data_IF_605813230286
#
_entry.id   IF_605813230286
#
_cell.length_a   1.000
_cell.length_b   1.000
_cell.length_c   1.000
_cell.angle_alpha   90.00
_cell.angle_beta   90.00
_cell.angle_gamma   90.00
#
_symmetry.space_group_name_H-M   'P 1'
#
loop_
_entity.id
_entity.type
_entity.pdbx_description
1 polymer ?
#
# COMPACT_ATOMS: atom_id res chain seq x y z
N UNK A 1 -17.62 20.80 -20.04
CA UNK A 1 -17.57 19.62 -19.72
C UNK A 1 -18.97 18.71 -18.90
N UNK A 2 -18.73 17.01 -19.53
CA UNK A 2 -19.56 16.43 -19.09
C UNK A 2 -18.80 14.77 -18.88
N UNK A 3 -19.42 14.16 -17.48
CA UNK A 3 -18.85 13.05 -17.01
C UNK A 3 -18.77 11.94 -18.30
N UNK A 4 -19.41 11.80 -19.35
CA UNK A 4 -19.27 10.93 -20.29
C UNK A 4 -17.97 11.56 -21.10
N UNK A 5 -17.33 13.38 -21.45
CA UNK A 5 -16.44 13.34 -21.92
C UNK A 5 -15.27 13.13 -21.52
N UNK A 6 -15.44 12.88 -20.16
CA UNK A 6 -13.90 12.45 -19.25
C UNK A 6 -13.94 11.43 -19.28
N UNK A 7 -15.05 10.54 -19.68
CA UNK A 7 -14.79 8.87 -19.40
C UNK A 7 -14.36 8.39 -20.97
N UNK A 8 -14.84 9.33 -21.91
CA UNK A 8 -14.27 9.02 -23.19
C UNK A 8 -12.85 9.16 -22.90
N UNK A 9 -11.98 10.53 -22.58
CA UNK A 9 -10.87 10.89 -22.80
C UNK A 9 -9.57 10.16 -21.99
N UNK A 10 -10.10 9.09 -20.66
CA UNK A 10 -9.35 8.52 -20.03
C UNK A 10 -9.68 7.22 -20.54
N UNK A 11 -10.19 6.83 -21.28
CA UNK A 11 -10.90 5.34 -22.52
C UNK A 11 -9.46 5.68 -23.76
N UNK A 12 -9.78 6.90 -24.26
CA UNK A 12 -8.38 6.85 -25.57
C UNK A 12 -7.22 6.70 -24.75
N UNK A 13 -7.08 7.19 -23.91
CA UNK A 13 -5.17 7.02 -22.94
C UNK A 13 -5.08 5.49 -22.67
N UNK A 14 -6.37 4.95 -21.86
CA UNK A 14 -6.40 3.12 -21.57
C UNK A 14 -6.09 2.29 -23.18
N UNK A 15 -6.45 3.07 -24.05
CA UNK A 15 -6.52 2.42 -25.56
C UNK A 15 -5.55 2.63 -26.35
N UNK A 16 -5.18 4.02 -26.29
CA UNK A 16 -4.33 4.45 -27.45
C UNK A 16 -4.76 4.55 -28.90
N UNK A 17 -5.76 4.49 -29.08
CA UNK A 17 -6.80 5.60 -29.76
C UNK A 17 -7.82 6.20 -29.64
N UNK A 18 -8.60 6.64 -30.69
CA UNK A 18 -9.95 7.48 -30.62
C UNK A 18 -11.03 5.83 -31.07
N UNK A 19 -10.94 5.51 -32.12
CA UNK A 19 -11.27 4.23 -32.97
C UNK A 19 -11.65 2.86 -31.33
N UNK A 20 -10.71 2.43 -31.01
CA UNK A 20 -10.46 1.24 -29.81
C UNK A 20 -11.22 1.80 -28.30
N UNK A 21 -11.18 3.33 -28.13
CA UNK A 21 -11.58 3.80 -27.34
C UNK A 21 -13.16 4.02 -27.15
N UNK A 22 -13.76 4.23 -28.27
CA UNK A 22 -15.19 3.95 -28.97
C UNK A 22 -15.26 2.16 -28.87
N UNK A 23 -15.03 1.22 -29.56
CA UNK A 23 -15.53 -0.04 -29.15
C UNK A 23 -15.71 -0.44 -27.83
N UNK A 24 -15.01 -0.20 -27.23
CA UNK A 24 -14.83 -0.25 -25.61
C UNK A 24 -15.69 0.21 -25.01
N UNK A 25 -15.98 1.40 -25.15
CA UNK A 25 -17.11 2.16 -24.56
C UNK A 25 -18.58 2.04 -25.28
N UNK A 26 -18.80 1.13 -26.25
CA UNK A 26 -19.27 0.85 -26.75
C UNK A 26 -20.25 2.34 -27.69
N UNK A 27 -19.87 3.64 -27.91
CA UNK A 27 -19.86 4.58 -28.66
C UNK A 27 -19.61 4.74 -29.98
N UNK A 28 -20.15 5.84 -30.80
CA UNK A 28 -19.99 5.71 -32.11
C UNK A 28 -18.64 6.61 -31.62
N UNK A 29 -17.63 6.35 -33.20
CA UNK A 29 -16.50 6.80 -32.84
C UNK A 29 -16.70 8.52 -33.03
N UNK A 30 -17.66 9.18 -34.20
CA UNK A 30 -17.78 10.74 -34.11
C UNK A 30 -17.95 11.21 -32.70
N UNK A 31 -18.53 10.56 -31.71
CA UNK A 31 -19.33 10.93 -30.77
C UNK A 31 -17.64 11.60 -29.75
N UNK A 32 -17.05 10.16 -29.59
CA UNK A 32 -15.33 10.45 -28.83
C UNK A 32 -15.03 11.01 -29.62
N UNK A 33 -14.29 11.31 -30.79
CA UNK A 33 -13.59 12.36 -31.50
C UNK A 33 -14.26 13.60 -31.32
N UNK A 34 -15.26 14.22 -31.13
CA UNK A 34 -16.11 15.34 -31.00
C UNK A 34 -15.92 15.91 -29.51
N UNK A 35 -16.19 14.31 -28.88
CA UNK A 35 -15.90 15.02 -27.06
C UNK A 35 -14.01 15.41 -26.98
N UNK A 36 -13.48 14.69 -27.51
CA UNK A 36 -12.31 15.20 -27.23
C UNK A 36 -11.30 16.58 -27.82
N UNK A 37 -12.38 16.81 -29.37
CA UNK A 37 -12.21 18.38 -30.05
C UNK A 37 -12.78 19.35 -28.60
N UNK A 38 -14.11 19.31 -28.64
CA UNK A 38 -14.80 19.65 -27.11
C UNK A 38 -13.97 20.59 -26.05
N UNK A 39 -13.10 19.37 -25.18
CA UNK A 39 -12.50 19.73 -24.27
C UNK A 39 -11.39 20.10 -24.81
N UNK A 40 -10.54 19.53 -25.94
CA UNK A 40 -9.29 20.84 -26.19
C UNK A 40 -9.69 22.34 -26.43
N UNK A 41 -10.90 22.23 -26.87
CA UNK A 41 -11.50 24.11 -27.82
C UNK A 41 -11.92 24.60 -26.35
N UNK A 42 -12.39 23.57 -25.60
CA UNK A 42 -12.73 24.30 -24.03
C UNK A 42 -12.28 24.86 -23.07
N UNK A 43 -10.99 24.22 -23.15
CA UNK A 43 -9.79 24.65 -22.21
C UNK A 43 -8.32 25.19 -22.45
N UNK A 44 -8.98 25.04 -23.89
CA UNK A 44 -7.30 25.81 -25.26
C UNK A 44 -5.90 24.79 -24.83
N UNK A 45 -6.46 23.60 -24.47
CA UNK A 45 -5.31 22.47 -24.33
C UNK A 45 -5.05 21.66 -25.24
N UNK A 46 -4.04 21.41 -26.11
CA UNK A 46 -3.91 20.18 -26.72
C UNK A 46 -3.69 18.57 -25.64
N UNK A 47 -4.59 17.90 -25.84
CA UNK A 47 -4.13 16.87 -24.87
C UNK A 47 -4.08 15.61 -24.99
N UNK A 48 -4.24 15.36 -26.78
CA UNK A 48 -3.19 14.78 -27.18
C UNK A 48 -2.46 15.04 -28.49
N UNK A 49 -1.65 14.08 -29.12
CA UNK A 49 -0.65 14.39 -30.44
C UNK A 49 -0.62 12.76 -31.00
N UNK A 50 -1.01 13.07 -32.15
CA UNK A 50 -1.16 11.69 -32.94
C UNK A 50 0.15 11.43 -33.68
N UNK A 51 0.68 10.05 -33.02
CA UNK A 51 2.16 9.48 -33.81
C UNK A 51 1.91 8.28 -34.52
N UNK A 52 2.93 7.65 -34.77
CA UNK A 52 2.53 5.71 -35.44
C UNK A 52 2.34 5.10 -34.09
N UNK A 53 2.48 5.42 -33.02
CA UNK A 53 1.80 4.02 -32.44
C UNK A 53 0.47 4.68 -31.89
N UNK A 54 -0.42 5.58 -32.21
CA UNK A 54 -1.25 6.07 -31.94
C UNK A 54 -1.62 7.27 -31.16
N UNK A 55 -1.89 7.16 -29.97
CA UNK A 55 -2.98 8.87 -29.47
C UNK A 55 -1.81 8.87 -28.40
N UNK A 56 -0.94 9.50 -28.41
CA UNK A 56 0.03 9.95 -27.03
C UNK A 56 -0.66 11.35 -26.69
N UNK A 57 -0.58 11.29 -24.83
CA UNK A 57 -1.20 12.24 -24.47
C UNK A 57 0.12 13.63 -24.19
N UNK A 58 0.01 14.61 -24.67
CA UNK A 58 0.82 15.88 -24.31
C UNK A 58 1.27 15.80 -23.02
N UNK A 59 2.46 16.40 -22.01
CA UNK A 59 2.50 17.06 -20.79
C UNK A 59 0.86 17.29 -19.77
N UNK A 60 0.95 18.44 -20.23
CA UNK A 60 -0.88 19.37 -19.97
C UNK A 60 -1.86 18.17 -19.82
N UNK A 61 -1.75 17.75 -21.27
CA UNK A 61 -2.88 16.02 -21.18
C UNK A 61 -2.82 14.90 -20.16
N UNK A 62 -1.43 15.21 -19.71
CA UNK A 62 -1.47 13.86 -18.67
C UNK A 62 -2.12 14.76 -17.37
N UNK A 63 -1.65 15.40 -17.28
CA UNK A 63 -2.07 16.23 -16.46
C UNK A 63 -3.64 16.22 -15.91
N UNK A 64 -4.37 16.62 -17.62
CA UNK A 64 -5.59 16.91 -17.46
C UNK A 64 -6.56 15.54 -17.39
N UNK A 65 -6.03 14.05 -18.10
CA UNK A 65 -6.04 13.07 -17.89
C UNK A 65 -6.29 12.91 -16.60
N UNK A 66 -5.36 12.91 -15.65
CA UNK A 66 -4.90 12.27 -14.30
C UNK A 66 -6.12 13.00 -12.90
N UNK A 67 -6.33 14.24 -13.74
CA UNK A 67 -7.81 14.74 -12.66
C UNK A 67 -9.20 14.29 -12.97
N UNK A 68 -9.01 14.14 -14.62
CA UNK A 68 -10.61 13.52 -15.41
C UNK A 68 -10.61 12.22 -14.27
N UNK A 69 -9.51 11.73 -14.36
CA UNK A 69 -9.68 9.82 -13.64
C UNK A 69 -10.02 10.21 -12.17
N UNK A 70 -9.95 11.03 -11.44
CA UNK A 70 -9.85 11.33 -9.73
C UNK A 70 -11.35 12.31 -10.01
N UNK A 71 -11.93 12.33 -10.89
CA UNK A 71 -13.13 13.19 -10.86
C UNK A 71 -13.69 11.97 -11.27
N UNK A 72 -13.80 11.13 -11.89
CA UNK A 72 -14.65 9.61 -12.30
C UNK A 72 -14.79 8.93 -11.42
N UNK A 73 -13.72 8.59 -10.41
CA UNK A 73 -13.59 8.14 -9.45
C UNK A 73 -14.59 8.41 -8.54
N UNK A 74 -14.58 9.20 -7.98
CA UNK A 74 -16.11 10.32 -7.17
C UNK A 74 -17.02 9.93 -7.35
N UNK A 75 -17.29 10.00 -8.82
CA UNK A 75 -18.58 9.73 -9.42
C UNK A 75 -18.75 8.20 -9.02
N UNK A 76 -18.11 7.67 -9.35
CA UNK A 76 -18.60 6.13 -9.63
C UNK A 76 -18.57 5.92 -7.96
N UNK A 77 -17.91 6.64 -7.10
CA UNK A 77 -17.68 6.42 -5.20
C UNK A 77 -19.12 7.08 -5.16
N UNK A 78 -19.62 8.02 -5.52
CA UNK A 78 -21.34 8.39 -4.68
C UNK A 78 -22.51 7.55 -5.81
N UNK A 79 -21.87 6.78 -7.09
CA UNK A 79 -22.98 5.94 -7.40
C UNK A 79 -23.03 4.82 -6.39
N UNK A 80 -21.78 4.21 -6.35
CA UNK A 80 -21.34 3.31 -5.41
C UNK A 80 -22.71 3.03 -4.10
N UNK A 81 -21.94 4.62 -3.70
CA UNK A 81 -22.59 4.68 -1.75
C UNK A 81 -24.24 5.00 -1.63
N UNK A 82 -24.78 5.33 -2.85
CA UNK A 82 -26.18 4.82 -3.58
C UNK A 82 -27.08 3.45 -3.30
N UNK A 83 -25.74 3.08 -4.28
CA UNK A 83 -26.37 1.19 -4.27
C UNK A 83 -26.27 0.95 -2.82
N UNK A 84 -24.93 1.37 -1.89
CA UNK A 84 -24.40 1.09 -0.95
C UNK A 84 -25.93 0.59 0.50
N UNK A 85 -26.64 2.38 0.06
CA UNK A 85 -27.28 2.61 1.31
C UNK A 85 -29.04 1.97 0.74
N UNK A 86 -28.89 1.11 -0.30
CA UNK A 86 -29.91 0.09 0.09
C UNK A 86 -29.20 -1.72 0.61
N UNK A 87 -28.32 -1.89 0.49
CA UNK A 87 -27.39 -3.01 0.91
C UNK A 87 -26.58 -3.10 1.72
N UNK A 88 -26.61 -3.98 2.65
CA UNK A 88 -25.48 -3.97 3.27
C UNK A 88 -24.17 -4.17 3.46
N UNK A 89 -23.49 -3.59 2.60
CA UNK A 89 -22.67 -4.13 1.57
C UNK A 89 -20.84 -3.51 2.35
N UNK A 90 -20.02 -4.20 2.65
CA UNK A 90 -18.78 -4.22 3.34
C UNK A 90 -17.91 -3.91 2.28
N UNK A 91 -17.24 -2.40 2.06
CA UNK A 91 -15.90 -2.55 1.38
C UNK A 91 -14.72 -1.83 2.29
N UNK A 92 -13.53 -2.60 1.58
CA UNK A 92 -12.21 -1.92 2.09
C UNK A 92 -11.28 -2.55 1.12
N UNK A 93 -10.35 -1.22 1.05
CA UNK A 93 -9.66 -1.25 -0.02
C UNK A 93 -8.16 -0.69 0.78
N UNK A 94 -7.26 -1.38 1.56
CA UNK A 94 -6.15 -1.03 1.80
C UNK A 94 -4.86 -1.57 1.53
N UNK A 95 -3.79 -0.97 1.87
CA UNK A 95 -2.38 -1.14 1.23
C UNK A 95 -1.89 -1.35 2.52
N UNK A 96 -1.11 -2.23 2.93
CA UNK A 96 -0.25 -2.39 4.20
C UNK A 96 1.04 -3.10 4.22
N UNK A 97 1.88 -2.27 5.08
CA UNK A 97 3.59 -2.96 5.55
C UNK A 97 3.51 -4.30 5.54
N UNK A 98 4.46 -5.49 5.38
CA UNK A 98 4.53 -6.51 6.04
C UNK A 98 4.73 -6.19 7.72
N UNK A 99 3.32 -6.03 7.99
CA UNK A 99 3.28 -5.94 9.48
C UNK A 99 1.92 -6.47 9.83
N UNK A 100 2.44 -7.62 11.04
CA UNK A 100 1.91 -8.81 11.23
C UNK A 100 0.84 -8.10 12.14
N UNK A 101 0.41 -7.24 12.96
CA UNK A 101 -0.61 -6.51 13.84
C UNK A 101 -1.93 -5.62 12.73
N UNK A 102 -0.84 -5.62 11.94
CA UNK A 102 -1.95 -4.81 10.05
C UNK A 102 -2.71 -5.95 10.12
N UNK A 103 -2.30 -7.14 9.32
CA UNK A 103 -2.81 -8.20 9.05
C UNK A 103 -3.81 -8.93 10.02
N UNK A 104 -3.18 -8.50 11.01
CA UNK A 104 -4.51 -9.04 12.59
C UNK A 104 -5.46 -8.10 12.67
N UNK A 105 -5.69 -6.42 12.21
CA UNK A 105 -6.26 -5.93 12.09
C UNK A 105 -7.27 -5.85 11.09
N UNK A 106 -7.09 -6.46 10.06
CA UNK A 106 -7.76 -6.78 8.90
C UNK A 106 -8.24 -8.24 8.90
N UNK A 107 -8.22 -9.04 10.14
CA UNK A 107 -8.54 -10.36 9.97
C UNK A 107 -9.98 -9.85 11.21
N UNK A 108 -9.37 -9.16 12.22
CA UNK A 108 -10.56 -8.97 13.38
C UNK A 108 -11.57 -7.65 12.31
N UNK A 109 -11.01 -7.23 11.49
CA UNK A 109 -12.32 -6.19 10.65
C UNK A 109 -13.09 -7.47 9.70
N UNK A 110 -12.84 -7.96 9.73
CA UNK A 110 -13.72 -9.24 8.47
C UNK A 110 -14.33 -10.28 9.46
N UNK A 111 -13.98 -9.93 10.62
CA UNK A 111 -14.81 -10.84 11.61
C UNK A 111 -15.90 -10.15 11.77
N UNK A 112 -16.09 -8.71 12.02
CA UNK A 112 -17.43 -8.16 12.42
C UNK A 112 -17.82 -7.60 11.24
N UNK A 113 -17.28 -7.83 9.39
CA UNK A 113 -18.03 -7.24 8.88
C UNK A 113 -18.48 -8.52 7.83
N UNK A 114 -18.38 -9.80 8.92
CA UNK A 114 -19.38 -11.07 8.15
C UNK A 114 -20.61 -11.43 8.65
N UNK A 115 -21.45 -10.42 8.49
CA UNK A 115 -22.84 -10.61 8.74
C UNK A 115 -23.25 -9.33 7.60
N UNK A 116 -22.52 -8.48 6.78
CA UNK A 116 -22.63 -8.11 5.49
C UNK A 116 -23.41 -8.59 4.30
N UNK A 117 -24.28 -8.37 4.11
CA UNK A 117 -24.87 -8.97 2.56
C UNK A 117 -23.98 -9.34 1.56
N UNK A 118 -23.00 -8.16 1.63
CA UNK A 118 -22.01 -7.84 0.35
C UNK A 118 -20.41 -7.51 0.94
N UNK A 119 -19.59 -8.48 0.71
CA UNK A 119 -18.23 -8.52 0.83
C UNK A 119 -17.53 -8.07 -0.48
N UNK A 120 -16.49 -6.49 -0.30
CA UNK A 120 -16.01 -6.35 -1.42
C UNK A 120 -14.62 -5.36 -0.32
N UNK A 121 -13.65 -6.88 -0.17
CA UNK A 121 -12.54 -6.32 0.67
C UNK A 121 -11.28 -6.50 -0.08
N UNK A 122 -10.11 -5.92 -0.42
CA UNK A 122 -9.20 -6.24 -0.87
C UNK A 122 -8.14 -5.75 -0.09
N UNK A 123 -7.27 -6.54 0.77
CA UNK A 123 -6.15 -5.88 1.39
C UNK A 123 -5.00 -7.00 0.48
N UNK A 124 -3.99 -5.53 0.54
CA UNK A 124 -2.80 -5.93 -0.39
C UNK A 124 -1.43 -5.58 0.83
N UNK A 125 -0.40 -6.34 0.48
CA UNK A 125 1.13 -5.87 1.75
C UNK A 125 1.51 -5.54 -0.17
N UNK A 126 2.43 -4.28 0.17
CA UNK A 126 3.52 -3.98 0.07
C UNK A 126 4.68 -2.91 0.51
N UNK A 127 5.37 -2.49 -0.57
CA UNK A 127 6.23 -1.04 0.28
C UNK A 127 5.71 0.35 0.12
N UNK A 128 6.08 1.27 0.82
CA UNK A 128 5.38 2.73 1.20
C UNK A 128 5.13 2.93 0.06
N UNK A 129 5.76 3.44 -1.00
CA UNK A 129 5.57 3.77 -2.75
C UNK A 129 4.85 3.25 -3.03
N UNK A 130 4.87 1.59 -3.43
CA UNK A 130 3.43 1.45 -4.22
C UNK A 130 1.99 1.77 -3.26
N UNK A 131 2.08 1.54 -1.65
CA UNK A 131 1.34 1.87 -1.30
C UNK A 131 0.81 3.29 -1.38
N UNK A 132 1.52 4.01 -1.45
CA UNK A 132 1.12 5.60 -2.25
C UNK A 132 0.94 5.61 -3.49
N UNK A 133 1.27 4.41 -4.35
CA UNK A 133 0.95 4.95 -5.98
C UNK A 133 -0.80 4.20 -5.98
N UNK A 134 -1.11 3.50 -5.25
CA UNK A 134 -2.85 2.63 -5.35
C UNK A 134 -3.27 3.79 -4.55
N UNK A 135 -2.87 4.76 -3.70
CA UNK A 135 -4.12 5.47 -3.02
C UNK A 135 -4.20 6.63 -3.89
N UNK A 136 -3.33 6.70 -4.72
CA UNK A 136 -3.42 8.30 -5.59
C UNK A 136 -4.01 7.81 -6.83
N UNK A 137 -3.73 6.41 -7.59
CA UNK A 137 -3.97 6.27 -8.65
C UNK A 137 -4.47 5.14 -9.32
N UNK A 138 -5.18 4.11 -8.13
CA UNK A 138 -6.24 2.69 -8.02
C UNK A 138 -7.00 2.80 -7.17
N UNK A 139 -7.36 3.24 -7.14
CA UNK A 139 -9.04 3.58 -6.28
C UNK A 139 -8.65 2.99 -4.71
N UNK A 140 -7.52 2.83 -4.20
CA UNK A 140 -6.89 2.37 -2.77
C UNK A 140 -7.81 3.72 -1.63
N UNK A 141 -8.17 3.53 -0.72
CA UNK A 141 -8.61 4.53 0.07
C UNK A 141 -7.95 4.98 1.11
N UNK A 142 -7.11 3.78 1.65
CA UNK A 142 -6.22 3.61 3.24
C UNK A 142 -4.92 3.06 2.58
N UNK A 143 -3.80 3.67 3.01
CA UNK A 143 -2.56 3.14 3.30
C UNK A 143 -1.72 3.24 3.93
N UNK A 144 -1.20 1.96 4.73
CA UNK A 144 -0.05 1.82 5.86
C UNK A 144 1.23 2.27 5.52
N UNK A 145 1.88 3.35 5.56
CA UNK A 145 3.18 3.67 5.09
C UNK A 145 4.43 3.03 6.15
N UNK A 146 5.53 2.30 5.71
CA UNK A 146 6.55 2.43 6.92
C UNK A 146 7.55 2.92 6.15
N UNK A 147 8.05 3.89 6.74
CA UNK A 147 9.39 4.48 6.91
C UNK A 147 10.56 4.54 8.13
N UNK A 148 11.94 4.69 7.88
CA UNK A 148 12.56 5.17 9.35
C UNK A 148 12.04 6.37 9.12
N UNK A 149 12.25 6.62 10.17
CA UNK A 149 11.95 8.27 11.44
C UNK A 149 12.95 9.68 10.79
N UNK A 150 14.07 8.82 10.29
CA UNK A 150 14.93 9.92 9.24
C UNK A 150 14.34 10.99 8.21
N UNK A 151 13.23 9.81 7.12
CA UNK A 151 12.94 9.81 6.09
C UNK A 151 11.02 10.72 6.63
N UNK A 152 10.81 11.29 7.49
CA UNK A 152 9.66 11.37 7.98
C UNK A 152 9.41 12.83 7.32
N UNK A 153 10.36 13.68 7.26
CA UNK A 153 10.05 15.51 6.51
C UNK A 153 9.74 14.61 5.05
N UNK A 154 10.29 13.71 4.22
CA UNK A 154 10.08 13.57 2.76
C UNK A 154 9.30 12.99 2.71
N UNK A 155 8.33 11.45 3.69
CA UNK A 155 7.06 11.44 3.40
C UNK A 155 5.79 11.93 4.01
N UNK A 156 5.95 13.43 4.60
CA UNK A 156 5.36 14.56 5.18
C UNK A 156 4.75 15.49 3.79
N UNK A 157 6.27 16.15 3.17
CA UNK A 157 6.51 16.86 2.19
C UNK A 157 5.66 16.33 0.86
N UNK A 158 6.16 14.39 0.13
CA UNK A 158 5.16 13.99 -0.71
C UNK A 158 3.81 13.73 -0.44
N UNK A 159 3.22 13.88 0.87
CA UNK A 159 1.79 13.71 0.86
C UNK A 159 0.80 15.00 1.03
N UNK A 160 1.68 15.85 1.45
CA UNK A 160 1.04 17.35 1.76
C UNK A 160 0.80 17.43 0.39
N UNK A 161 1.55 17.38 -0.53
CA UNK A 161 1.87 18.10 -1.74
C UNK A 161 0.68 17.13 -2.90
N UNK A 162 -0.05 16.25 -2.44
CA UNK A 162 -0.82 15.53 -3.22
C UNK A 162 -2.07 15.33 -2.03
N UNK A 163 -2.26 16.57 -1.29
CA UNK A 163 -4.16 16.15 -0.36
C UNK A 163 -3.57 15.24 0.03
N UNK A 164 -2.87 14.61 0.72
CA UNK A 164 -3.04 13.40 1.48
C UNK A 164 -2.65 13.83 2.94
N UNK A 165 -3.84 13.20 4.23
CA UNK A 165 -3.97 12.81 5.39
C UNK A 165 -2.71 11.52 6.11
N UNK A 166 -2.07 12.37 6.87
CA UNK A 166 -1.05 11.56 7.68
C UNK A 166 -1.82 11.45 9.37
N UNK A 167 -1.55 9.95 9.73
CA UNK A 167 -2.38 9.49 11.01
C UNK A 167 -1.04 8.87 11.25
N UNK A 168 -0.13 8.93 12.54
CA UNK A 168 0.57 7.96 12.98
C UNK A 168 0.06 6.73 13.65
N UNK A 169 0.34 5.59 13.79
CA UNK A 169 0.01 4.69 14.29
C UNK A 169 0.95 3.86 15.39
N UNK A 170 2.08 3.34 14.82
CA UNK A 170 3.23 3.08 15.61
C UNK A 170 4.73 3.50 15.15
N UNK A 171 5.58 4.12 16.44
CA UNK A 171 6.86 4.00 16.18
C UNK A 171 7.90 2.72 17.04
N UNK A 172 8.63 2.16 16.34
CA UNK A 172 9.41 0.81 16.62
C UNK A 172 10.85 1.10 16.22
N UNK A 173 11.46 0.43 16.88
CA UNK A 173 12.82 -0.44 16.39
C UNK A 173 12.64 -1.83 15.67
N UNK A 174 12.90 -2.33 14.84
CA UNK A 174 13.04 -3.53 14.55
C UNK A 174 13.50 -5.01 15.79
N UNK A 175 13.13 -5.76 15.47
CA UNK A 175 13.40 -7.15 16.64
C UNK A 175 13.73 -7.95 15.91
N UNK A 176 14.92 -8.89 16.28
CA UNK A 176 14.94 -10.58 16.02
C UNK A 176 13.58 -11.49 16.05
N UNK A 177 13.50 -11.98 15.08
CA UNK A 177 12.32 -13.14 15.11
C UNK A 177 12.73 -14.34 14.97
N UNK A 178 12.83 -15.06 15.94
CA UNK A 178 13.15 -16.43 15.61
C UNK A 178 12.77 -17.57 16.35
N UNK A 179 12.90 -19.01 15.76
CA UNK A 179 12.51 -19.83 16.83
C UNK A 179 12.68 -20.04 18.28
N UNK A 180 11.40 -20.13 18.90
CA UNK A 180 11.44 -20.30 20.26
C UNK A 180 12.06 -21.02 21.08
N UNK A 181 12.30 -22.24 20.26
CA UNK A 181 13.36 -23.01 21.01
C UNK A 181 14.93 -23.27 20.05
N UNK A 182 15.21 -21.96 19.24
CA UNK A 182 16.54 -21.49 18.79
C UNK A 182 17.65 -20.96 19.51
N UNK A 183 18.75 -21.20 19.00
CA UNK A 183 19.68 -20.02 19.83
C UNK A 183 19.91 -19.13 20.18
N UNK A 184 19.05 -18.35 19.14
CA UNK A 184 18.69 -16.64 19.38
C UNK A 184 17.74 -16.34 20.17
N UNK A 185 17.28 -17.20 20.63
CA UNK A 185 15.88 -17.54 21.49
C UNK A 185 16.07 -17.02 22.80
N UNK A 186 17.42 -17.49 22.89
CA UNK A 186 18.03 -16.91 24.56
C UNK A 186 19.16 -15.99 24.42
N UNK A 187 20.03 -15.60 23.24
CA UNK A 187 20.93 -15.38 23.39
C UNK A 187 21.33 -13.79 23.12
N UNK A 188 21.72 -13.11 23.91
CA UNK A 188 21.93 -11.34 23.59
C UNK A 188 22.97 -10.80 22.43
N UNK A 189 22.18 -10.68 21.30
CA UNK A 189 22.77 -10.01 20.24
C UNK A 189 23.83 -8.63 20.65
N UNK A 190 25.17 -8.38 21.07
CA UNK A 190 25.84 -7.57 21.02
C UNK A 190 26.26 -6.81 20.26
N UNK A 191 26.69 -7.50 19.05
CA UNK A 191 27.25 -6.91 17.81
C UNK A 191 26.76 -8.00 16.47
N UNK A 192 26.20 -6.76 15.89
CA UNK A 192 25.88 -7.49 14.51
C UNK A 192 26.41 -8.61 13.72
N UNK A 193 27.83 -8.40 14.45
CA UNK A 193 28.45 -9.28 13.62
C UNK A 193 28.63 -11.07 13.38
N UNK A 194 27.86 -11.12 14.98
CA UNK A 194 27.37 -12.73 15.44
C UNK A 194 26.47 -12.87 14.37
N UNK A 195 25.30 -12.40 14.27
CA UNK A 195 24.51 -12.63 13.24
C UNK A 195 24.79 -13.37 11.67
N UNK A 196 26.34 -13.31 11.90
CA UNK A 196 26.98 -13.64 10.25
C UNK A 196 26.95 -15.49 10.12
N UNK A 197 26.78 -16.18 11.59
CA UNK A 197 26.58 -17.78 11.40
C UNK A 197 25.48 -18.03 11.33
N UNK A 198 23.82 -16.80 11.66
CA UNK A 198 22.62 -17.63 11.52
C UNK A 198 22.42 -17.43 9.69
N UNK A 199 21.17 -18.10 9.44
CA UNK A 199 20.53 -17.30 8.46
C UNK A 199 19.28 -16.55 8.56
N UNK A 200 19.65 -15.33 7.82
CA UNK A 200 18.66 -14.10 7.37
C UNK A 200 17.28 -13.93 6.67
N UNK A 201 16.33 -14.07 7.04
CA UNK A 201 15.20 -14.28 5.82
C UNK A 201 15.07 -12.71 5.68
N UNK A 202 14.74 -12.43 4.32
CA UNK A 202 14.68 -11.28 4.04
C UNK A 202 13.61 -11.03 3.17
N UNK A 203 12.65 -10.20 3.53
CA UNK A 203 11.81 -9.75 1.82
C UNK A 203 11.99 -8.52 0.73
N UNK A 204 12.01 -8.78 -0.13
CA UNK A 204 12.62 -8.40 -0.99
C UNK A 204 12.30 -7.11 -1.44
N UNK A 205 11.08 -6.42 -1.06
CA UNK A 205 10.20 -5.19 -1.12
C UNK A 205 10.39 -3.95 -0.71
N UNK A 206 11.70 -3.86 0.31
CA UNK A 206 12.20 -2.78 0.29
C UNK A 206 12.49 -1.98 -0.94
N UNK A 207 11.96 -1.02 -1.31
CA UNK A 207 12.71 -0.12 -2.42
C UNK A 207 12.28 1.54 -1.55
N UNK A 208 13.93 2.13 -1.52
CA UNK A 208 13.39 3.65 -1.31
C UNK A 208 13.27 4.60 -2.39
N UNK A 209 12.19 5.38 -1.97
CA UNK A 209 12.52 6.61 -3.16
C UNK A 209 13.58 7.46 -3.67
N UNK A 210 14.03 7.49 -4.94
CA UNK A 210 14.89 7.76 -5.45
C UNK A 210 16.47 7.58 -4.95
N UNK A 211 16.74 6.83 -4.80
CA UNK A 211 18.01 5.49 -5.29
C UNK A 211 17.88 4.47 -5.98
N UNK A 212 18.45 3.94 -7.41
CA UNK A 212 18.46 3.35 -7.80
C UNK A 212 19.12 2.53 -7.28
N UNK A 213 18.44 0.99 -6.66
CA UNK A 213 18.67 0.34 -5.94
C UNK A 213 19.25 0.36 -4.14
N UNK A 214 18.80 1.41 -3.51
CA UNK A 214 19.02 1.10 -1.76
C UNK A 214 17.77 0.70 -1.41
N UNK A 215 18.61 -0.51 -0.71
CA UNK A 215 17.23 -1.28 0.25
C UNK A 215 17.39 -0.39 1.61
N UNK A 216 15.84 -0.02 1.97
CA UNK A 216 15.34 0.79 2.97
C UNK A 216 15.79 0.29 4.13
N UNK A 217 16.81 -1.23 4.31
CA UNK A 217 17.11 -1.49 5.65
C UNK A 217 18.24 -1.31 5.16
N UNK A 218 19.34 -0.15 5.77
CA UNK A 218 20.81 -0.27 5.92
C UNK A 218 21.76 -0.97 6.56
N UNK A 219 21.02 -2.29 7.53
CA UNK A 219 22.04 -3.38 8.38
C UNK A 219 21.80 -3.97 7.72
N UNK A 220 22.60 -4.44 6.33
CA UNK A 220 22.68 -6.22 5.91
C UNK A 220 23.95 -6.72 6.70
N UNK A 221 23.53 -7.80 7.36
CA UNK A 221 24.65 -8.37 8.02
C UNK A 221 25.74 -9.23 7.59
N UNK A 222 24.87 -9.71 6.94
CA UNK A 222 25.72 -11.30 6.09
C UNK A 222 25.16 -11.12 4.63
N UNK A 223 25.68 -10.92 3.68
CA UNK A 223 25.89 -11.42 2.04
C UNK A 223 25.65 -12.82 2.12
N UNK A 224 26.09 -13.69 2.45
CA UNK A 224 26.65 -15.04 2.59
C UNK A 224 25.46 -16.00 2.98
N UNK A 225 24.51 -16.00 3.33
CA UNK A 225 23.51 -16.65 4.41
C UNK A 225 22.23 -16.12 4.57
N UNK A 226 21.64 -15.66 3.32
CA UNK A 226 20.84 -14.92 2.94
C UNK A 226 19.43 -16.26 2.07
N UNK A 227 18.13 -15.98 3.00
CA UNK A 227 17.20 -16.40 2.00
C UNK A 227 16.00 -15.36 1.72
N UNK A 228 16.10 -14.93 0.73
CA UNK A 228 14.97 -13.89 0.03
C UNK A 228 13.34 -14.87 -0.51
N UNK A 229 12.45 -13.86 0.38
CA UNK A 229 11.47 -14.45 0.22
C UNK A 229 10.05 -13.54 0.01
N UNK A 230 9.45 -13.79 -1.02
CA UNK A 230 8.43 -12.70 -1.72
C UNK A 230 6.90 -13.12 -1.23
N UNK A 231 6.57 -13.70 -0.23
CA UNK A 231 5.53 -14.41 0.36
C UNK A 231 5.64 -14.72 1.75
N UNK A 232 4.63 -13.68 2.31
CA UNK A 232 4.34 -14.02 4.52
C UNK A 232 4.38 -15.54 4.77
N UNK A 233 3.72 -16.31 4.08
CA UNK A 233 3.70 -17.74 4.57
C UNK A 233 4.99 -18.63 5.06
N UNK A 234 5.74 -18.52 3.74
CA UNK A 234 6.98 -19.29 4.02
C UNK A 234 8.08 -18.43 4.71
N UNK A 235 7.96 -17.57 5.35
CA UNK A 235 8.67 -17.21 6.14
C UNK A 235 8.41 -17.94 7.42
N UNK A 236 7.50 -17.60 8.53
CA UNK A 236 7.22 -18.43 9.41
C UNK A 236 7.17 -19.76 9.45
N UNK A 237 7.01 -20.66 8.05
CA UNK A 237 7.04 -22.24 8.11
C UNK A 237 8.90 -22.03 7.98
N UNK A 238 9.65 -21.67 7.43
CA UNK A 238 11.27 -21.61 7.76
C UNK A 238 11.64 -21.08 8.93
N UNK A 239 10.79 -20.34 9.44
CA UNK A 239 11.68 -19.95 11.18
C UNK A 239 11.27 -20.87 12.34
N UNK A 240 10.24 -21.64 11.25
CA UNK A 240 9.64 -23.01 12.48
C UNK A 240 10.78 -23.79 12.47
N UNK A 241 10.99 -24.24 11.05
CA UNK A 241 11.51 -25.34 10.67
C UNK A 241 13.40 -25.37 10.75
N UNK A 242 13.79 -23.54 10.80
CA UNK A 242 14.98 -23.73 10.80
C UNK A 242 15.27 -23.23 12.37
N UNK A 243 16.06 -23.78 13.42
CA UNK A 243 16.26 -22.93 14.39
C UNK A 243 17.39 -21.80 14.45
N UNK A 244 18.24 -22.20 13.55
CA UNK A 244 19.48 -21.52 13.11
C UNK A 244 18.60 -20.05 11.93
N UNK A 245 17.32 -19.84 12.41
CA UNK A 245 17.52 -18.50 10.89
C UNK A 245 16.48 -17.45 12.14
N UNK A 246 16.98 -16.54 11.06
CA UNK A 246 16.73 -15.02 11.97
C UNK A 246 15.25 -14.18 10.83
N UNK A 247 14.79 -13.14 11.32
CA UNK A 247 14.54 -12.22 10.18
C UNK A 247 14.15 -10.58 11.15
N UNK A 248 14.27 -9.81 10.44
CA UNK A 248 13.66 -8.06 11.29
C UNK A 248 12.50 -8.01 11.68
N UNK A 249 11.93 -8.12 12.30
CA UNK A 249 10.15 -7.62 12.50
C UNK A 249 9.99 -6.81 13.38
N UNK A 250 9.13 -5.85 13.21
CA UNK A 250 7.95 -5.16 14.00
C UNK A 250 7.44 -5.61 14.96
N UNK A 251 7.19 -5.15 15.85
CA UNK A 251 6.55 -5.75 17.02
C UNK A 251 5.35 -6.50 16.84
N UNK A 252 4.61 -7.61 17.42
CA UNK A 252 4.02 -8.58 17.23
C UNK A 252 3.36 -8.75 17.84
N UNK A 253 1.46 -9.22 17.71
CA UNK A 253 0.72 -9.46 18.62
C UNK A 253 1.30 -11.53 19.32
N UNK A 254 1.18 -11.34 20.50
CA UNK A 254 1.81 -11.90 21.32
C UNK A 254 1.12 -13.36 20.63
N UNK A 255 -0.24 -13.34 20.43
CA UNK A 255 -1.12 -14.46 19.40
C UNK A 255 -0.24 -15.10 18.38
N UNK A 256 0.28 -14.17 17.64
CA UNK A 256 0.90 -14.74 16.36
C UNK A 256 2.25 -15.14 16.64
N UNK A 257 3.16 -15.06 17.66
CA UNK A 257 4.16 -15.71 18.33
C UNK A 257 4.15 -17.05 18.54
N UNK A 258 2.72 -17.07 19.58
CA UNK A 258 2.42 -18.23 20.17
C UNK A 258 1.97 -18.93 18.94
N UNK A 259 1.18 -18.74 17.65
CA UNK A 259 0.73 -20.09 16.71
C UNK A 259 1.58 -20.22 16.36
N UNK A 260 2.57 -19.49 15.66
CA UNK A 260 3.93 -19.75 14.62
C UNK A 260 5.33 -20.44 16.05
N UNK A 261 4.95 -20.10 16.67
CA UNK A 261 5.96 -21.32 18.18
C UNK A 261 7.40 -20.47 17.89
N UNK A 262 7.15 -19.21 17.74
CA UNK A 262 8.43 -17.69 17.30
C UNK A 262 8.36 -16.85 18.44
N UNK A 263 10.04 -16.18 18.74
CA UNK A 263 9.99 -14.93 19.59
C UNK A 263 10.53 -13.71 18.92
N UNK A 264 10.09 -12.84 19.78
CA UNK A 264 10.77 -11.42 19.25
C UNK A 264 11.86 -11.30 20.30
N UNK A 265 13.16 -11.09 19.80
CA UNK A 265 13.80 -10.48 21.06
C UNK A 265 14.65 -9.01 20.40
N UNK A 266 15.10 -8.27 21.50
CA UNK A 266 15.50 -7.22 21.26
C UNK A 266 17.14 -7.09 20.46
N UNK A 267 17.70 -6.02 20.14
CA UNK A 267 18.74 -6.08 19.55
C UNK A 267 19.53 -4.88 19.58
N UNK A 268 20.48 -4.72 20.62
CA UNK A 268 20.74 -3.05 20.82
C UNK A 268 21.49 -2.57 20.19
N UNK A 269 22.29 -3.90 19.19
CA UNK A 269 23.19 -3.00 18.18
C UNK A 269 22.46 -2.89 17.03
N UNK A 270 20.88 -2.68 16.79
CA UNK A 270 20.13 -2.22 16.09
C UNK A 270 19.51 -1.60 16.53
N UNK A 271 19.43 -0.02 16.09
CA UNK A 271 18.61 1.23 16.44
C UNK A 271 18.16 2.20 15.55
N UNK A 272 17.47 1.56 14.44
CA UNK A 272 17.08 2.57 13.51
C UNK A 272 15.13 2.35 13.84
N UNK A 273 15.41 3.66 14.24
CA UNK A 273 13.70 3.72 14.42
C UNK A 273 13.05 3.90 13.01
N UNK A 274 11.55 3.03 13.11
CA UNK A 274 10.99 3.13 12.28
C UNK A 274 9.26 3.51 12.62
N UNK A 275 8.91 3.92 11.77
CA UNK A 275 7.27 4.82 11.86
C UNK A 275 6.25 3.66 10.67
N UNK A 276 5.13 3.15 11.20
CA UNK A 276 3.76 3.27 10.94
C UNK A 276 3.48 4.53 10.67
N UNK A 277 2.75 4.83 9.78
CA UNK A 277 1.63 6.22 9.26
C UNK A 277 0.45 5.76 8.57
N UNK A 278 -0.35 5.84 8.68
CA UNK A 278 -1.73 5.62 8.11
C UNK A 278 -1.59 7.08 7.12
N UNK A 279 -2.11 6.83 5.75
CA UNK A 279 -2.35 7.85 4.68
C UNK A 279 -3.57 7.16 4.06
N UNK A 280 -4.20 8.41 3.96
CA UNK A 280 -5.61 8.52 3.70
C UNK A 280 -5.71 9.92 2.13
N UNK A 281 -7.00 10.21 1.69
CA UNK A 281 -6.74 11.71 1.10
C UNK A 281 -7.49 12.59 2.12
N UNK A 282 -7.39 13.65 1.79
CA UNK A 282 -7.50 14.77 3.03
C UNK A 282 -9.14 15.17 2.50
N UNK A 283 -9.32 15.39 1.44
CA UNK A 283 -11.30 15.50 0.94
C UNK A 283 -11.92 14.04 0.79
N UNK A 284 -12.65 14.37 1.41
CA UNK A 284 -13.95 13.50 1.66
C UNK A 284 -13.83 13.18 3.35
N UNK A 285 -15.06 12.14 3.78
CA UNK A 285 -15.60 11.63 4.73
C UNK A 285 -14.65 10.27 4.49
N UNK A 286 -14.11 9.63 5.11
CA UNK A 286 -14.13 8.37 5.70
C UNK A 286 -15.56 7.51 5.79
N UNK A 287 -15.31 6.45 5.31
CA UNK A 287 -16.49 5.24 5.00
C UNK A 287 -16.94 4.63 6.71
N UNK A 288 -17.87 4.51 7.22
CA UNK A 288 -18.03 3.76 8.48
C UNK A 288 -16.73 2.27 8.28
N UNK A 289 -16.69 1.86 7.66
CA UNK A 289 -16.03 0.80 7.36
C UNK A 289 -14.31 0.95 7.52
N UNK A 290 -14.03 2.26 6.70
CA UNK A 290 -12.93 2.66 6.58
C UNK A 290 -12.69 3.00 8.08
N UNK A 291 -13.09 3.88 9.08
CA UNK A 291 -13.21 4.20 10.19
C UNK A 291 -13.09 2.82 11.26
N UNK A 292 -14.08 1.68 11.07
CA UNK A 292 -13.55 0.97 11.82
C UNK A 292 -12.15 -0.04 11.48
N UNK A 293 -11.94 -0.10 10.69
CA UNK A 293 -10.33 -1.05 10.27
C UNK A 293 -9.32 -0.20 11.08
N UNK A 294 -9.69 1.73 10.40
CA UNK A 294 -8.18 2.10 11.32
C UNK A 294 -8.51 2.46 12.74
N UNK A 295 -9.81 2.23 13.35
CA UNK A 295 -10.02 1.94 15.21
C UNK A 295 -8.98 0.29 15.35
N UNK A 296 -9.23 -0.78 14.69
CA UNK A 296 -8.97 -2.05 15.43
C UNK A 296 -7.09 -2.10 14.49
N UNK A 297 -6.76 -0.81 13.90
CA UNK A 297 -6.00 -1.05 13.49
C UNK A 297 -4.57 -0.35 14.49
N UNK A 298 -5.33 0.68 15.09
CA UNK A 298 -4.73 1.24 16.39
C UNK A 298 -4.73 0.25 17.77
N UNK A 299 -5.99 -0.34 17.70
CA UNK A 299 -5.76 -1.33 18.78
C UNK A 299 -5.17 -2.24 18.53
N UNK A 300 -4.90 -3.24 17.40
CA UNK A 300 -3.82 -3.62 17.49
C UNK A 300 -2.35 -3.61 17.54
N UNK A 301 -2.16 -1.93 16.98
CA UNK A 301 -1.04 -1.27 17.27
C UNK A 301 -0.30 -1.17 18.97
N UNK A 302 -1.67 -0.96 19.93
CA UNK A 302 -1.65 -0.52 21.11
C UNK A 302 -1.18 -1.58 21.96
N UNK A 303 -1.84 -2.75 21.71
CA UNK A 303 -1.29 -4.23 21.70
C UNK A 303 0.01 -4.84 21.35
N UNK A 304 1.02 -4.32 20.58
CA UNK A 304 2.08 -4.99 20.31
C UNK A 304 2.99 -4.45 20.96
N UNK A 305 2.99 -2.89 21.42
CA UNK A 305 3.96 -2.01 22.03
C UNK A 305 4.84 -2.12 23.11
N UNK A 306 3.83 -2.99 24.15
CA UNK A 306 3.96 -3.75 25.65
C UNK A 306 4.93 -5.02 25.28
#
# INVERSE_FOLDING_TARGET
MTITELRYLVAIKKWGSVSAAAKQLYAAQPNVSKALKNLEEEYGLRIFERSSTGMIPTEQGRRFIEQAARVLEEVDRLTEDAHHARERCAELRVMIPHATYASYAAVDFLKEAAGADQLRIHIREGGSMEALDFVLRRGYHLALLRYAAEDDEHYTHYCVRRALKMEPVMEFEYRLLTNRDGPLARHEVKDLAELNHYMEIMHDDFQLPGEDGGDGVRWHVNDSRRIHVYERCSQFSILQQLPSAYMWASPMPQRALDQFHLVLRKCPAQRQVMRDVLVYPDHGALRPEEQTFIDLLHREASLTVK
#
